data_IF_946644393487
#
_entry.id   IF_946644393487
#
_cell.length_a   1.000
_cell.length_b   1.000
_cell.length_c   1.000
_cell.angle_alpha   90.00
_cell.angle_beta   90.00
_cell.angle_gamma   90.00
#
_symmetry.space_group_name_H-M   'P 1'
#
loop_
_entity.id
_entity.type
_entity.pdbx_description
1 polymer ?
#
# COMPACT_ATOMS: atom_id res chain seq x y z
N UNK A 1 -43.82 5.31 -21.14
CA UNK A 1 -43.19 5.20 -22.06
C UNK A 1 -41.47 5.39 -20.75
N UNK A 2 -40.86 4.46 -20.51
CA UNK A 2 -39.91 4.86 -20.07
C UNK A 2 -38.86 5.68 -20.66
N UNK A 3 -38.41 6.75 -20.37
CA UNK A 3 -37.16 7.97 -20.96
C UNK A 3 -36.17 6.76 -20.74
N UNK A 4 -35.52 6.51 -21.84
CA UNK A 4 -34.16 6.16 -22.19
C UNK A 4 -33.25 6.87 -21.79
N UNK A 5 -32.41 6.44 -20.74
CA UNK A 5 -31.19 7.46 -20.28
C UNK A 5 -29.84 7.40 -21.54
N UNK A 6 -29.80 9.01 -21.13
CA UNK A 6 -28.49 9.19 -22.27
C UNK A 6 -27.43 9.76 -21.21
N UNK A 7 -27.68 9.88 -20.27
CA UNK A 7 -26.49 11.03 -19.44
C UNK A 7 -25.31 9.28 -19.30
N UNK A 8 -23.86 9.96 -19.45
CA UNK A 8 -22.76 9.00 -18.85
C UNK A 8 -23.08 8.89 -17.12
N UNK A 9 -22.60 8.43 -16.80
CA UNK A 9 -22.44 8.67 -15.13
C UNK A 9 -20.84 9.25 -14.91
N UNK A 10 -20.82 9.73 -13.67
CA UNK A 10 -19.68 10.50 -13.19
C UNK A 10 -18.81 9.85 -12.37
N UNK A 11 -17.22 9.09 -12.49
CA UNK A 11 -16.62 8.48 -11.87
C UNK A 11 -15.86 9.25 -11.00
N UNK A 12 -15.60 9.24 -9.70
CA UNK A 12 -14.91 9.55 -8.58
C UNK A 12 -14.15 7.91 -8.38
N UNK A 13 -12.53 8.24 -8.47
CA UNK A 13 -12.04 7.23 -7.80
C UNK A 13 -11.22 7.51 -6.41
N UNK A 14 -11.62 8.85 -6.07
CA UNK A 14 -10.51 9.52 -4.94
C UNK A 14 -9.28 10.02 -5.24
N UNK A 15 -9.26 10.35 -3.74
CA UNK A 15 -7.54 10.85 -3.64
C UNK A 15 -6.42 10.61 -3.95
N UNK A 16 -5.45 10.91 -4.21
CA UNK A 16 -3.94 10.25 -4.69
C UNK A 16 -3.81 9.84 -2.89
N UNK A 17 -3.24 8.54 -3.09
CA UNK A 17 -2.64 7.38 -1.57
C UNK A 17 -0.94 7.76 -1.79
N UNK A 18 -0.71 7.92 -0.30
CA UNK A 18 0.61 7.77 -0.24
C UNK A 18 1.29 6.21 1.08
N UNK A 19 1.49 5.18 1.20
CA UNK A 19 2.02 4.09 1.50
C UNK A 19 2.81 3.62 1.76
N UNK A 20 3.48 2.80 2.72
CA UNK A 20 4.80 1.58 2.71
C UNK A 20 4.25 0.33 1.74
N UNK A 21 5.33 0.00 0.89
CA UNK A 21 5.05 -1.85 0.93
C UNK A 21 4.33 -2.41 1.54
N UNK A 22 3.43 -3.46 1.38
CA UNK A 22 2.94 -4.23 1.82
C UNK A 22 2.19 -3.83 2.86
N UNK A 23 1.72 -2.80 2.59
CA UNK A 23 0.37 -2.00 3.49
C UNK A 23 -0.84 -2.10 2.56
N UNK A 24 -2.18 -2.67 3.47
CA UNK A 24 -3.22 -2.53 2.73
C UNK A 24 -3.94 -1.12 2.31
N UNK A 25 -3.93 -1.04 1.23
CA UNK A 25 -4.79 0.40 0.56
C UNK A 25 -6.14 0.12 0.28
N UNK A 26 -7.02 1.12 0.88
CA UNK A 26 -8.67 1.23 0.38
C UNK A 26 -8.56 2.12 -0.71
N UNK A 27 -9.51 1.52 -1.69
CA UNK A 27 -10.36 2.94 -2.40
C UNK A 27 -11.87 2.28 -2.21
N UNK A 28 -12.46 3.92 -2.42
CA UNK A 28 -13.61 4.24 -2.32
C UNK A 28 -14.30 4.51 -3.62
N UNK A 29 -15.31 4.56 -4.37
CA UNK A 29 -16.01 5.08 -4.99
C UNK A 29 -17.14 5.45 -5.18
N UNK A 30 -17.83 5.55 -4.21
CA UNK A 30 -18.93 6.28 -3.37
C UNK A 30 -19.56 7.77 -4.12
N UNK A 31 -17.94 8.12 -3.97
CA UNK A 31 -18.60 9.74 -4.45
C UNK A 31 -19.00 9.57 -5.92
N UNK A 32 -19.23 8.60 -6.56
CA UNK A 32 -19.06 8.46 -7.94
C UNK A 32 -20.65 8.21 -8.33
N UNK A 33 -21.38 8.74 -9.18
CA UNK A 33 -22.87 9.07 -9.37
C UNK A 33 -23.43 8.91 -11.01
N UNK A 34 -24.56 8.99 -11.25
CA UNK A 34 -25.37 8.85 -12.21
C UNK A 34 -26.74 9.39 -12.09
N UNK A 35 -27.49 10.44 -13.17
CA UNK A 35 -28.82 10.45 -12.59
C UNK A 35 -29.91 9.52 -12.94
N UNK A 36 -29.82 8.41 -13.16
CA UNK A 36 -30.75 7.60 -13.13
C UNK A 36 -29.97 5.97 -11.99
N UNK A 37 -28.44 6.11 -12.03
CA UNK A 37 -27.83 5.26 -10.60
C UNK A 37 -26.78 4.64 -11.68
N UNK A 38 -25.86 3.69 -10.61
CA UNK A 38 -24.56 3.23 -11.23
C UNK A 38 -25.08 2.02 -11.11
N UNK A 39 -24.62 0.71 -11.51
CA UNK A 39 -24.35 -0.87 -11.39
C UNK A 39 -23.30 -1.10 -11.50
N UNK A 40 -22.64 -0.71 -12.24
CA UNK A 40 -20.81 -1.92 -11.91
C UNK A 40 -19.88 -0.81 -11.45
N UNK A 41 -18.90 -1.32 -10.63
CA UNK A 41 -17.46 -0.41 -10.40
C UNK A 41 -16.45 -1.31 -10.75
N UNK A 42 -15.59 -0.91 -11.52
CA UNK A 42 -14.15 -1.90 -11.68
C UNK A 42 -13.13 -1.25 -11.58
N UNK A 43 -12.03 -1.59 -11.08
CA UNK A 43 -11.01 -0.93 -10.42
C UNK A 43 -9.29 -1.81 -11.23
N UNK A 44 -8.55 -1.19 -12.26
CA UNK A 44 -7.69 -1.25 -12.39
C UNK A 44 -6.56 -0.55 -11.57
N UNK A 45 -5.66 -1.88 -10.78
CA UNK A 45 -4.99 -1.52 -9.89
C UNK A 45 -3.06 -0.90 -10.24
N UNK A 46 -2.80 -1.11 -11.62
CA UNK A 46 -1.74 -0.43 -12.43
C UNK A 46 -0.84 -1.48 -12.11
N UNK A 47 -0.82 -2.21 -11.59
CA UNK A 47 0.15 -3.53 -11.69
C UNK A 47 -0.31 -4.53 -12.41
N UNK A 48 -1.56 -5.08 -12.88
CA UNK A 48 -1.97 -6.35 -13.29
C UNK A 48 -3.03 -6.90 -12.66
N UNK A 49 -3.49 -6.56 -11.14
CA UNK A 49 -4.41 -7.00 -10.55
C UNK A 49 -5.61 -5.78 -10.84
N UNK A 50 -6.52 -6.77 -10.84
CA UNK A 50 -8.02 -5.97 -10.64
C UNK A 50 -8.72 -6.06 -9.76
N UNK A 51 -9.91 -5.11 -9.35
CA UNK A 51 -10.83 -4.69 -8.49
C UNK A 51 -12.17 -4.59 -8.96
N UNK A 52 -13.11 -5.07 -8.08
CA UNK A 52 -14.68 -4.82 -8.55
C UNK A 52 -15.90 -3.85 -7.13
N UNK A 53 -16.77 -3.56 -7.41
CA UNK A 53 -17.15 -3.11 -5.94
C UNK A 53 -17.18 -1.40 -5.54
N UNK A 54 -18.13 -0.95 -4.90
CA UNK A 54 -17.87 0.38 -4.68
C UNK A 54 -16.63 0.92 -3.62
N UNK A 55 -16.31 -0.55 -2.74
CA UNK A 55 -15.39 -0.07 -2.18
C UNK A 55 -14.61 -1.48 -2.29
N UNK A 56 -13.32 -0.98 -2.05
CA UNK A 56 -12.18 -2.69 -2.19
C UNK A 56 -10.98 -2.09 -1.85
N UNK A 57 -9.96 -3.30 -1.60
CA UNK A 57 -8.85 -3.11 -1.33
C UNK A 57 -7.53 -4.17 -1.96
N UNK A 58 -6.33 -3.14 -2.11
CA UNK A 58 -5.44 -3.86 -2.64
C UNK A 58 -4.22 -3.75 -1.51
N UNK A 59 -2.64 -4.61 -1.79
CA UNK A 59 -1.32 -4.38 -1.46
C UNK A 59 -0.64 -4.85 -2.47
N UNK A 60 -0.06 -3.43 -2.58
CA UNK A 60 1.47 -3.56 -3.71
C UNK A 60 2.68 -4.10 -2.59
N UNK A 61 3.03 -4.89 -3.74
CA UNK A 61 4.75 -6.19 -2.72
C UNK A 61 5.63 -5.21 -3.34
N UNK A 62 5.74 -4.54 -4.29
CA UNK A 62 7.20 -3.52 -4.88
C UNK A 62 6.95 -1.52 -4.54
N UNK A 63 7.95 -1.02 -3.69
CA UNK A 63 7.65 -0.09 -4.11
C UNK A 63 7.62 0.80 -5.62
N UNK A 64 6.88 1.93 -5.46
CA UNK A 64 6.84 2.91 -7.08
C UNK A 64 5.65 3.30 -6.95
N UNK A 65 5.15 3.83 -8.30
CA UNK A 65 4.07 5.00 -8.29
C UNK A 65 3.06 3.80 -9.00
N UNK A 66 1.99 3.66 -8.99
CA UNK A 66 0.69 2.98 -9.29
C UNK A 66 -0.05 4.08 -9.93
N UNK A 67 -0.79 3.97 -11.15
CA UNK A 67 -2.21 4.71 -11.60
C UNK A 67 -3.60 3.73 -11.93
N UNK A 68 -3.83 4.12 -10.84
CA UNK A 68 -5.35 3.19 -10.37
C UNK A 68 -6.64 3.97 -11.24
N UNK A 69 -7.25 3.25 -11.84
CA UNK A 69 -7.85 3.24 -13.26
C UNK A 69 -9.33 2.58 -12.29
N UNK A 70 -10.24 3.67 -11.65
CA UNK A 70 -11.88 3.51 -11.42
C UNK A 70 -12.86 3.74 -13.33
N UNK A 71 -13.19 2.57 -13.53
CA UNK A 71 -14.30 2.62 -14.46
C UNK A 71 -15.90 2.50 -13.76
N UNK A 72 -16.68 3.31 -14.07
CA UNK A 72 -18.26 3.25 -13.18
C UNK A 72 -19.29 2.88 -15.20
N UNK A 73 -20.43 2.15 -14.68
CA UNK A 73 -20.95 2.13 -15.30
C UNK A 73 -22.38 1.93 -15.08
N UNK A 74 -22.95 2.31 -15.76
CA UNK A 74 -24.63 2.66 -16.02
C UNK A 74 -25.41 1.55 -15.99
N UNK A 75 -27.35 1.67 -16.02
CA UNK A 75 -27.92 0.34 -16.66
C UNK A 75 -28.12 0.28 -17.75
N UNK A 76 -27.51 1.65 -18.46
CA UNK A 76 -28.02 1.93 -19.82
C UNK A 76 -26.84 1.32 -20.49
N UNK A 77 -25.79 0.89 -19.95
CA UNK A 77 -24.42 0.75 -20.64
C UNK A 77 -23.17 1.97 -20.90
N UNK A 78 -24.05 2.99 -20.47
CA UNK A 78 -22.68 4.19 -20.37
C UNK A 78 -21.37 4.30 -19.84
N UNK A 79 -20.13 4.60 -20.01
CA UNK A 79 -19.60 4.81 -18.54
C UNK A 79 -18.72 5.66 -18.70
N UNK A 80 -18.35 6.17 -17.50
CA UNK A 80 -16.83 7.17 -16.84
C UNK A 80 -15.90 6.47 -16.34
N UNK A 81 -14.48 7.43 -16.74
CA UNK A 81 -13.62 6.69 -16.12
C UNK A 81 -12.68 7.80 -14.94
N UNK A 82 -12.27 7.55 -14.15
CA UNK A 82 -11.65 7.88 -13.22
C UNK A 82 -10.02 7.72 -12.78
N UNK A 83 -9.03 8.36 -12.52
CA UNK A 83 -8.08 7.78 -12.07
C UNK A 83 -6.76 8.74 -10.70
N UNK A 84 -6.45 7.97 -9.90
CA UNK A 84 -5.38 8.42 -8.92
C UNK A 84 -4.04 7.36 -9.03
N UNK A 85 -3.77 8.35 -8.22
CA UNK A 85 -1.81 7.66 -8.00
C UNK A 85 -1.53 7.71 -6.64
N UNK A 86 -1.37 6.11 -6.83
CA UNK A 86 -0.96 5.33 -5.37
C UNK A 86 1.21 5.46 -5.36
N UNK A 87 1.03 6.03 -4.43
CA UNK A 87 2.36 6.21 -4.29
C UNK A 87 3.10 5.18 -2.96
N UNK A 88 3.77 4.35 -3.48
CA UNK A 88 4.26 3.07 -2.69
C UNK A 88 5.68 3.29 -2.20
N UNK A 89 5.63 3.34 -1.17
CA UNK A 89 7.21 3.58 -0.37
C UNK A 89 8.14 2.11 -0.07
N UNK A 90 9.15 2.38 0.24
CA UNK A 90 10.13 0.95 0.51
C UNK A 90 10.01 1.05 2.09
N UNK A 91 10.30 -0.22 2.49
CA UNK A 91 10.40 0.10 4.33
C UNK A 91 12.14 0.54 4.18
N UNK A 92 12.36 1.26 5.20
CA UNK A 92 13.38 1.42 5.80
C UNK A 92 14.40 0.43 5.82
N UNK A 93 15.75 0.34 4.62
CA UNK A 93 16.45 -0.70 4.67
C UNK A 93 17.55 -0.58 6.25
N UNK A 94 17.19 -1.50 7.30
CA UNK A 94 18.32 -1.28 7.82
C UNK A 94 19.63 -1.56 7.55
N UNK A 95 20.68 -0.87 8.13
CA UNK A 95 22.41 -1.37 7.89
C UNK A 95 22.54 -2.51 8.00
N UNK A 96 23.03 -3.29 7.50
CA UNK A 96 23.56 -4.62 7.97
C UNK A 96 24.45 -4.60 9.09
N UNK A 97 25.27 -3.52 8.83
CA UNK A 97 26.19 -3.42 9.84
C UNK A 97 25.55 -2.67 11.67
N UNK A 98 24.31 -2.63 11.33
CA UNK A 98 23.56 -2.09 12.61
C UNK A 98 23.63 -3.57 13.51
N UNK A 99 23.46 -5.12 13.08
CA UNK A 99 23.33 -6.34 13.20
C UNK A 99 24.91 -7.08 14.37
N UNK A 100 26.12 -5.77 13.46
CA UNK A 100 27.24 -6.64 13.97
C UNK A 100 27.27 -6.20 15.07
N UNK A 101 27.02 -4.78 14.99
CA UNK A 101 27.01 -3.84 16.59
C UNK A 101 26.83 -5.05 18.08
N UNK A 102 25.73 -5.20 17.95
CA UNK A 102 24.82 -6.45 19.37
C UNK A 102 25.72 -7.42 19.08
N UNK A 103 26.64 -7.96 17.81
CA UNK A 103 27.65 -9.42 18.41
C UNK A 103 28.57 -8.58 18.75
N UNK A 104 29.41 -7.33 18.42
CA UNK A 104 31.06 -6.97 18.53
C UNK A 104 30.16 -6.58 20.10
N UNK A 105 29.71 -5.78 20.44
CA UNK A 105 29.28 -4.92 21.88
C UNK A 105 29.44 -6.63 22.85
N UNK A 106 28.49 -7.80 22.53
CA UNK A 106 28.49 -9.26 23.46
C UNK A 106 29.79 -9.97 23.51
N UNK A 107 30.61 -9.63 22.43
CA UNK A 107 31.82 -10.22 22.48
C UNK A 107 32.80 -9.32 23.32
N UNK A 108 33.17 -8.23 23.03
CA UNK A 108 33.91 -7.20 23.65
C UNK A 108 33.92 -7.15 25.09
N UNK A 109 32.37 -7.34 25.45
CA UNK A 109 31.94 -7.25 27.29
C UNK A 109 32.07 -8.71 27.83
N UNK A 110 31.69 -10.14 27.23
CA UNK A 110 32.53 -11.20 27.62
C UNK A 110 34.36 -10.97 27.56
N UNK A 111 35.02 -10.59 26.62
CA UNK A 111 36.77 -10.76 26.67
C UNK A 111 36.57 -9.70 27.60
N UNK A 112 36.57 -8.90 27.98
CA UNK A 112 36.77 -7.58 29.00
C UNK A 112 36.25 -8.11 30.61
N UNK A 113 35.26 -8.92 30.67
CA UNK A 113 34.51 -9.58 31.53
C UNK A 113 35.58 -10.98 31.75
N UNK A 114 35.76 -11.17 31.19
CA UNK A 114 36.96 -12.92 31.07
C UNK A 114 38.65 -12.80 31.18
N UNK A 115 38.86 -10.78 30.84
CA UNK A 115 40.18 -10.48 31.21
C UNK A 115 40.40 -9.95 32.78
N UNK A 116 39.51 -9.67 33.07
CA UNK A 116 39.06 -8.94 34.74
C UNK A 116 38.95 -10.34 35.57
N UNK A 117 38.67 -11.33 35.19
CA UNK A 117 38.57 -12.17 36.55
C UNK A 117 39.54 -13.49 36.17
N UNK A 118 40.58 -13.32 35.15
CA UNK A 118 41.91 -13.75 35.15
C UNK A 118 43.16 -12.87 35.55
N UNK A 119 42.73 -11.74 36.09
CA UNK A 119 43.72 -11.17 37.06
C UNK A 119 43.29 -10.93 38.64
N UNK A 120 43.06 -12.10 38.70
CA UNK A 120 43.22 -12.13 40.79
C UNK A 120 43.99 -12.86 40.76
N UNK A 121 45.49 -12.18 41.37
CA UNK A 121 46.47 -12.82 42.08
C UNK A 121 46.22 -13.69 43.16
N UNK A 122 46.72 -15.04 43.39
CA UNK A 122 46.07 -15.98 43.99
C UNK A 122 46.03 -15.17 45.27
N UNK A 123 45.52 -15.41 46.66
CA UNK A 123 44.99 -15.36 47.88
C UNK A 123 46.07 -15.69 48.36
N UNK A 124 47.55 -15.46 49.04
CA UNK A 124 48.38 -16.46 49.73
C UNK A 124 48.26 -15.26 51.39
#
# INVERSE_FOLDING_TARGET
MTVRDVTPPVADAGLDQRLKVNTPVAFDASESHDNVGVVAYAWDYGDGATGTGVTTSHTYATPGIYVVTLTVTDAAGHSDVSSLTVTVEAEPAFPTWALLLVGVVTVVVIVVLYRRILRKPGIA
#
